data_IF_812815116585
#
_entry.id   IF_812815116585
#
_cell.length_a   1.000
_cell.length_b   1.000
_cell.length_c   1.000
_cell.angle_alpha   90.00
_cell.angle_beta   90.00
_cell.angle_gamma   90.00
#
_symmetry.space_group_name_H-M   'P 1'
#
loop_
_entity.id
_entity.type
_entity.pdbx_description
1 polymer ?
#
# COMPACT_ATOMS: atom_id res chain seq x y z
N UNK A 1 36.38 32.72 -0.74
CA UNK A 1 36.08 30.70 -0.56
C UNK A 1 34.86 31.16 0.63
N UNK A 2 32.88 31.30 0.18
CA UNK A 2 31.97 31.17 1.38
C UNK A 2 30.86 31.25 0.93
N UNK A 3 31.05 30.22 -0.69
CA UNK A 3 29.58 30.16 -1.43
C UNK A 3 29.77 28.11 -1.63
N UNK A 4 30.82 27.42 -1.21
CA UNK A 4 30.34 26.08 -1.10
C UNK A 4 30.07 25.18 0.01
N UNK A 5 29.74 26.31 1.07
CA UNK A 5 28.77 25.70 2.13
C UNK A 5 27.52 25.88 2.19
N UNK A 6 26.68 26.30 1.44
CA UNK A 6 25.53 25.97 1.30
C UNK A 6 24.84 24.90 0.84
N UNK A 7 25.26 24.26 -0.09
CA UNK A 7 25.21 23.45 -0.73
C UNK A 7 25.01 22.49 -0.05
N UNK A 8 25.64 21.64 0.51
CA UNK A 8 25.85 20.85 1.66
C UNK A 8 24.11 20.53 2.60
N UNK A 9 23.61 21.06 2.53
CA UNK A 9 22.76 21.20 3.76
C UNK A 9 21.56 20.89 2.70
N UNK A 10 21.33 20.97 1.90
CA UNK A 10 20.05 20.42 0.60
C UNK A 10 19.85 19.44 0.70
N UNK A 11 21.07 18.55 0.64
CA UNK A 11 20.92 16.89 0.40
C UNK A 11 20.88 16.36 1.40
N UNK A 12 20.41 16.86 2.82
CA UNK A 12 19.99 15.83 3.27
C UNK A 12 18.40 16.01 3.71
N UNK A 13 17.23 15.82 2.99
CA UNK A 13 15.87 16.26 2.87
C UNK A 13 15.41 15.48 1.97
N UNK A 14 15.92 14.51 1.31
CA UNK A 14 15.25 13.17 0.26
C UNK A 14 15.09 11.82 0.75
N UNK A 15 14.99 11.66 2.13
CA UNK A 15 14.73 9.88 2.27
C UNK A 15 13.20 10.21 3.16
N UNK A 16 12.62 10.59 2.05
CA UNK A 16 10.87 10.20 1.64
C UNK A 16 10.97 9.01 1.13
N UNK A 17 11.00 8.28 1.53
CA UNK A 17 10.40 6.89 1.69
C UNK A 17 9.36 6.70 1.24
N UNK A 18 8.75 6.55 -0.60
CA UNK A 18 7.35 6.51 -0.89
C UNK A 18 7.27 4.65 -0.63
N UNK A 19 6.11 4.29 -0.32
CA UNK A 19 5.27 3.38 -0.10
C UNK A 19 5.60 3.05 -1.83
N UNK A 20 6.20 1.59 -1.64
CA UNK A 20 7.10 1.19 -3.11
C UNK A 20 5.79 0.49 -3.58
N UNK A 21 5.58 -0.09 -4.74
CA UNK A 21 4.89 -0.97 -5.30
C UNK A 21 5.63 -2.01 -5.24
N UNK A 22 4.83 -3.60 -4.54
CA UNK A 22 5.03 -4.50 -4.19
C UNK A 22 4.44 -5.51 -5.55
N UNK A 23 5.62 -6.75 -5.83
CA UNK A 23 4.62 -7.32 -6.99
C UNK A 23 4.26 -9.07 -5.72
N UNK A 24 3.24 -9.15 -6.22
CA UNK A 24 2.74 -10.79 -5.18
C UNK A 24 1.58 -11.36 -5.76
N UNK A 25 1.30 -12.51 -4.31
CA UNK A 25 -0.25 -12.83 -4.59
C UNK A 25 -1.21 -12.88 -3.17
N UNK A 26 -2.13 -12.83 -2.86
CA UNK A 26 -2.97 -11.86 -2.41
C UNK A 26 -3.22 -13.46 -1.35
N UNK A 27 -2.13 -13.18 -0.38
CA UNK A 27 -2.84 -14.49 0.94
C UNK A 27 -4.04 -14.22 1.21
N UNK A 28 -4.63 -13.25 1.65
CA UNK A 28 -5.97 -13.87 2.25
C UNK A 28 -6.48 -11.81 2.34
N UNK A 29 -7.73 -11.96 2.27
CA UNK A 29 -8.59 -10.81 2.53
C UNK A 29 -10.16 -10.63 2.79
N UNK A 30 -10.12 -10.02 3.91
CA UNK A 30 -11.51 -10.06 4.77
C UNK A 30 -11.84 -8.86 5.02
N UNK A 31 -13.09 -9.07 5.11
CA UNK A 31 -14.12 -7.30 5.21
C UNK A 31 -13.63 -7.43 6.57
N UNK A 32 -14.43 -6.15 7.27
CA UNK A 32 -14.59 -6.54 9.18
C UNK A 32 -15.45 -6.23 9.22
N UNK A 33 -16.46 -7.43 10.06
CA UNK A 33 -18.00 -7.80 10.21
C UNK A 33 -18.77 -6.76 11.37
N UNK A 34 -17.76 -5.79 11.68
CA UNK A 34 -18.17 -4.37 12.52
C UNK A 34 -18.75 -3.37 11.79
N UNK A 35 -19.52 -3.37 11.08
CA UNK A 35 -19.79 -2.16 9.91
C UNK A 35 -18.88 -1.34 9.47
N UNK A 36 -17.85 -1.52 9.49
CA UNK A 36 -16.59 -0.67 8.29
C UNK A 36 -16.56 -1.06 7.19
N UNK A 37 -16.95 -0.07 6.08
CA UNK A 37 -16.45 -0.56 5.05
C UNK A 37 -14.98 -0.97 4.70
N UNK A 38 -14.60 -1.49 5.41
CA UNK A 38 -13.07 -2.00 5.08
C UNK A 38 -12.78 -3.39 5.14
N UNK A 39 -11.83 -3.54 3.91
CA UNK A 39 -11.84 -4.80 3.52
C UNK A 39 -9.15 -4.49 3.87
N UNK A 40 -9.74 -5.87 4.55
CA UNK A 40 -7.79 -6.27 4.53
C UNK A 40 -7.17 -6.86 3.27
N UNK A 41 -6.38 -6.47 2.87
CA UNK A 41 -5.18 -7.15 2.20
C UNK A 41 -4.08 -7.53 2.82
N UNK A 42 -4.05 -8.70 2.65
CA UNK A 42 -2.55 -9.40 3.27
C UNK A 42 -1.75 -9.73 2.33
N UNK A 43 -1.14 -9.35 1.52
CA UNK A 43 0.11 -9.95 0.62
C UNK A 43 1.05 -11.21 1.16
N UNK A 44 1.31 -11.94 0.37
CA UNK A 44 2.12 -13.03 0.57
C UNK A 44 3.44 -12.63 0.85
N UNK A 45 4.40 -11.17 0.00
CA UNK A 45 5.47 -11.11 0.04
C UNK A 45 5.36 -9.67 0.99
N UNK A 46 6.01 -9.26 1.50
CA UNK A 46 6.07 -8.49 3.17
C UNK A 46 6.40 -6.95 2.18
N UNK A 47 5.79 -5.97 2.64
CA UNK A 47 6.25 -4.74 2.16
C UNK A 47 6.54 -3.60 3.19
N UNK A 48 7.02 -2.66 3.05
CA UNK A 48 7.47 -1.74 3.97
C UNK A 48 6.64 -0.48 3.50
N UNK A 49 6.19 0.13 4.74
CA UNK A 49 4.61 1.11 4.46
C UNK A 49 5.32 2.26 5.42
N UNK A 50 5.01 3.28 4.78
CA UNK A 50 5.07 4.73 5.63
C UNK A 50 4.45 4.99 7.30
N UNK A 51 3.59 3.61 6.68
CA UNK A 51 2.33 3.36 8.30
C UNK A 51 3.25 3.00 9.44
N UNK A 52 4.22 1.93 9.08
CA UNK A 52 4.82 1.68 9.87
C UNK A 52 6.54 0.96 9.60
N UNK A 53 7.41 1.55 10.33
CA UNK A 53 8.47 1.31 10.48
C UNK A 53 9.03 -0.35 10.04
N UNK A 54 8.68 -1.10 10.81
CA UNK A 54 8.82 -2.66 10.63
C UNK A 54 7.83 -3.42 10.03
N UNK A 55 6.99 -2.79 8.92
CA UNK A 55 6.25 -3.23 8.08
C UNK A 55 5.13 -2.94 8.36
N UNK A 56 3.82 -2.81 6.80
CA UNK A 56 2.75 -3.30 7.37
C UNK A 56 2.32 -4.57 7.14
N UNK A 57 1.60 -5.28 7.72
CA UNK A 57 0.94 -6.70 7.71
C UNK A 57 -0.15 -6.46 6.62
N UNK A 58 -1.05 -5.48 6.04
CA UNK A 58 -2.19 -5.51 5.31
C UNK A 58 -2.26 -4.16 4.81
N UNK A 59 -2.75 -3.80 3.45
CA UNK A 59 -3.65 -3.01 2.60
C UNK A 59 -4.86 -2.74 3.25
N UNK A 60 -5.33 -1.38 3.80
CA UNK A 60 -6.77 -1.12 3.41
C UNK A 60 -7.16 -0.53 2.37
N UNK A 61 -8.22 -1.32 2.35
CA UNK A 61 -9.70 -0.69 0.92
C UNK A 61 -10.28 0.11 1.57
N UNK A 62 -10.95 0.93 1.94
CA UNK A 62 -11.97 1.76 2.00
C UNK A 62 -13.02 1.41 1.16
N UNK A 63 -13.88 0.70 1.24
CA UNK A 63 -15.23 0.65 0.26
C UNK A 63 -15.92 1.44 0.32
N UNK A 64 -16.47 2.61 1.30
CA UNK A 64 -16.76 3.71 1.16
C UNK A 64 -16.54 4.75 -0.21
N UNK A 65 -14.84 4.87 -0.37
CA UNK A 65 -14.07 5.75 -1.46
C UNK A 65 -14.41 5.17 -3.05
N UNK A 66 -14.67 6.21 -3.54
CA UNK A 66 -14.78 6.38 -5.01
C UNK A 66 -13.87 5.33 -5.96
N UNK A 67 -14.53 4.65 -6.71
CA UNK A 67 -13.72 3.38 -7.30
C UNK A 67 -13.07 2.36 -6.58
N UNK A 68 -13.30 2.14 -5.11
CA UNK A 68 -12.44 1.06 -4.17
C UNK A 68 -13.12 -0.09 -4.35
N UNK A 69 -14.73 -0.05 -4.75
CA UNK A 69 -15.02 -1.39 -4.89
C UNK A 69 -14.56 -2.38 -5.85
N UNK A 70 -14.24 -1.77 -7.38
CA UNK A 70 -13.96 -2.33 -8.33
C UNK A 70 -12.16 -2.37 -7.90
N UNK A 71 -12.03 -2.28 -7.33
CA UNK A 71 -10.08 -2.08 -6.24
C UNK A 71 -10.29 -3.33 -6.03
N UNK A 72 -11.35 -3.19 -4.47
CA UNK A 72 -11.86 -4.67 -4.11
C UNK A 72 -12.10 -5.73 -4.86
N UNK A 73 -12.93 -5.50 -6.15
CA UNK A 73 -13.31 -6.35 -6.83
C UNK A 73 -12.05 -7.40 -7.82
N UNK A 74 -11.10 -6.35 -8.17
CA UNK A 74 -10.14 -6.80 -8.67
C UNK A 74 -9.00 -7.82 -8.01
N UNK A 75 -8.34 -7.48 -6.69
CA UNK A 75 -8.23 -7.99 -5.58
C UNK A 75 -8.49 -9.33 -4.98
N UNK A 76 -10.36 -9.30 -5.24
CA UNK A 76 -10.81 -10.45 -5.42
C UNK A 76 -10.50 -11.08 -6.24
N UNK A 77 -10.79 -11.09 -7.58
CA UNK A 77 -10.47 -11.71 -8.81
C UNK A 77 -9.50 -12.30 -8.66
N UNK A 78 -8.03 -11.78 -8.25
CA UNK A 78 -6.70 -12.10 -8.23
C UNK A 78 -6.68 -13.18 -7.27
N UNK A 79 -7.11 -13.10 -6.01
CA UNK A 79 -7.14 -14.16 -5.10
C UNK A 79 -7.79 -15.16 -5.29
N UNK A 80 -8.90 -15.55 -5.49
CA UNK A 80 -9.68 -16.35 -6.09
C UNK A 80 -9.25 -17.10 -6.86
N UNK A 81 -8.28 -16.60 -8.11
CA UNK A 81 -7.57 -17.10 -9.55
C UNK A 81 -5.91 -17.88 -8.77
N UNK A 82 -5.58 -17.15 -7.86
CA UNK A 82 -4.10 -17.46 -7.31
C UNK A 82 -3.21 -16.97 -8.18
N UNK A 83 -3.31 -15.67 -8.72
CA UNK A 83 -2.94 -14.78 -9.45
C UNK A 83 -1.65 -13.62 -9.23
N UNK A 84 -0.32 -13.24 -9.26
CA UNK A 84 0.13 -12.74 -9.03
C UNK A 84 -0.16 -10.66 -9.82
N UNK A 85 -0.22 -10.12 -8.75
CA UNK A 85 -0.42 -8.67 -8.63
C UNK A 85 0.15 -7.65 -8.19
N UNK A 86 0.34 -6.16 -9.30
CA UNK A 86 1.42 -5.01 -7.91
C UNK A 86 -0.06 -4.31 -7.06
N UNK A 87 0.66 -4.29 -6.21
CA UNK A 87 0.09 -3.31 -5.11
C UNK A 87 1.00 -2.41 -4.95
N UNK A 88 0.12 -1.44 -4.32
CA UNK A 88 0.93 0.07 -4.13
C UNK A 88 -0.38 0.64 -2.85
N UNK A 89 0.52 0.91 -1.77
CA UNK A 89 -0.07 2.25 -0.75
C UNK A 89 -0.60 3.61 -1.50
N UNK A 90 -1.17 4.63 -0.67
CA UNK A 90 -1.23 5.91 -0.98
C UNK A 90 -0.48 6.66 -0.04
N UNK A 91 0.33 6.39 0.66
CA UNK A 91 1.09 7.07 2.25
C UNK A 91 -0.03 7.35 3.12
N UNK A 92 -1.31 7.20 2.91
CA UNK A 92 -2.04 7.48 4.24
C UNK A 92 -2.59 6.46 5.14
N UNK A 93 -2.36 6.34 6.34
CA UNK A 93 -2.57 5.40 7.05
C UNK A 93 -3.67 5.35 7.48
N UNK A 94 -4.13 4.12 7.75
CA UNK A 94 -4.97 3.39 8.66
C UNK A 94 -4.55 2.80 10.00
N UNK A 95 -5.06 3.25 11.08
CA UNK A 95 -4.18 2.59 12.22
C UNK A 95 -2.58 1.97 11.66
N UNK A 96 -2.10 1.42 12.56
CA UNK A 96 -0.76 1.01 11.49
C UNK A 96 -0.95 0.01 10.43
N UNK A 97 -1.86 0.01 9.48
CA UNK A 97 -1.85 -0.15 8.22
C UNK A 97 -1.75 0.90 6.81
N UNK A 98 -1.43 0.44 5.73
CA UNK A 98 -1.63 1.81 4.66
C UNK A 98 -2.77 1.68 3.94
N UNK A 99 -3.31 2.29 3.57
CA UNK A 99 -4.32 2.51 1.90
C UNK A 99 -4.00 2.33 1.17
N UNK A 100 -4.88 1.48 0.47
CA UNK A 100 -4.56 0.59 -1.13
C UNK A 100 -4.67 2.07 -1.56
N UNK A 101 -4.00 2.25 -2.49
CA UNK A 101 -4.11 2.98 -3.95
C UNK A 101 -4.31 2.54 -5.05
N UNK A 102 -3.77 1.68 -5.88
CA UNK A 102 -4.45 1.03 -6.41
C UNK A 102 -3.57 -0.66 -6.70
N UNK A 103 -4.15 -1.44 -7.18
CA UNK A 103 -3.87 -2.69 -7.83
C UNK A 103 -3.88 -2.83 -9.56
N UNK A 104 -2.71 -3.89 -9.92
CA UNK A 104 -2.87 -3.89 -11.54
C UNK A 104 -2.16 -5.32 -11.48
N UNK A 105 -3.06 -5.86 -12.58
CA UNK A 105 -2.17 -7.04 -13.41
C UNK A 105 -1.00 -6.53 -13.92
N UNK A 106 -0.05 -6.89 -14.07
CA UNK A 106 1.53 -6.63 -15.20
C UNK A 106 1.59 -7.70 -16.15
N UNK A 107 1.17 -7.35 -17.61
CA UNK A 107 1.14 -8.39 -18.48
C UNK A 107 3.09 -8.58 -18.77
#
# INVERSE_FOLDING_TARGET
>A
MKVLSFIFVLFLCFNADASGTVKTKIKSLWVNDLGADVVYLEPETPFQSVCNSNGSKYFIIHLDRKNMAEVYSMALAAYMSDMEVNVGGKNECSGTNEVLRYIYLKR
#
